data_IF_245785187093
#
_entry.id   IF_245785187093
#
_cell.length_a   1.000
_cell.length_b   1.000
_cell.length_c   1.000
_cell.angle_alpha   90.00
_cell.angle_beta   90.00
_cell.angle_gamma   90.00
#
_symmetry.space_group_name_H-M   'P 1'
#
loop_
_entity.id
_entity.type
_entity.pdbx_description
1 polymer ?
#
# COMPACT_ATOMS: atom_id res chain seq x y z
N UNK A 1 12.89 3.17 5.92
CA UNK A 1 11.75 2.11 5.37
C UNK A 1 10.76 2.23 6.03
N UNK A 2 9.24 2.40 5.59
CA UNK A 2 8.33 2.14 6.23
C UNK A 2 7.70 1.21 6.03
N UNK A 3 6.94 -0.44 6.25
CA UNK A 3 5.97 -1.14 6.01
C UNK A 3 4.54 -1.05 6.44
N UNK A 4 3.42 -1.07 5.51
CA UNK A 4 2.37 -0.59 5.39
C UNK A 4 1.93 -2.02 5.59
N UNK A 5 0.90 -2.87 6.52
CA UNK A 5 0.78 -4.03 6.76
C UNK A 5 -1.03 -3.84 6.83
N UNK A 6 -1.72 -4.83 5.99
CA UNK A 6 -3.01 -5.05 6.70
C UNK A 6 -2.85 -6.27 7.77
N UNK A 7 -4.71 -6.60 8.58
CA UNK A 7 -4.78 -7.39 9.48
C UNK A 7 -4.09 -8.78 9.44
N UNK A 8 -3.85 -9.02 8.21
CA UNK A 8 -3.36 -10.00 8.33
C UNK A 8 -1.71 -10.79 7.88
N UNK A 9 -1.36 -9.39 8.37
CA UNK A 9 0.23 -9.35 8.70
C UNK A 9 0.83 -9.14 9.30
N UNK A 10 0.00 -9.09 10.66
CA UNK A 10 0.47 -8.81 12.11
C UNK A 10 0.87 -9.90 12.76
N UNK A 11 1.32 -11.18 12.31
CA UNK A 11 2.06 -12.20 12.53
C UNK A 11 3.73 -11.77 13.54
N UNK A 12 3.15 -12.91 14.89
CA UNK A 12 4.86 -11.87 15.60
C UNK A 12 6.22 -12.22 14.59
N UNK A 13 6.34 -13.49 14.11
CA UNK A 13 7.60 -13.60 13.95
C UNK A 13 7.77 -12.58 12.25
N UNK A 14 6.26 -12.67 12.07
CA UNK A 14 6.71 -11.61 10.25
C UNK A 14 7.59 -10.43 11.01
N UNK A 15 6.20 -9.55 12.10
CA UNK A 15 6.92 -8.35 12.72
C UNK A 15 7.99 -8.45 12.95
N UNK A 16 8.88 -9.30 13.64
CA UNK A 16 10.22 -9.04 14.18
C UNK A 16 11.23 -9.91 13.51
N UNK A 17 10.87 -10.45 11.90
CA UNK A 17 11.48 -10.56 10.91
C UNK A 17 11.44 -9.28 10.36
N UNK A 18 11.28 -8.24 9.90
CA UNK A 18 10.72 -6.87 8.75
C UNK A 18 11.43 -6.17 9.91
N UNK A 19 11.43 -6.43 11.31
CA UNK A 19 11.95 -5.20 12.39
C UNK A 19 13.69 -5.85 12.31
N UNK A 20 13.66 -6.81 12.17
CA UNK A 20 14.97 -7.38 12.23
C UNK A 20 15.97 -6.80 10.85
N UNK A 21 15.15 -6.59 9.59
CA UNK A 21 15.93 -5.92 8.65
C UNK A 21 16.13 -4.10 9.10
N UNK A 22 15.61 -3.91 9.70
CA UNK A 22 15.93 -2.16 10.17
C UNK A 22 14.68 -1.58 9.69
N UNK A 23 14.18 -2.19 9.05
CA UNK A 23 12.87 -1.54 8.80
C UNK A 23 11.56 -1.37 9.91
N UNK A 24 10.66 0.12 9.44
CA UNK A 24 10.00 0.36 11.01
C UNK A 24 8.34 -0.17 9.88
N UNK A 25 7.67 -0.85 10.41
CA UNK A 25 6.13 -1.16 10.55
C UNK A 25 4.89 -0.29 11.21
N UNK A 26 4.04 -0.12 10.31
CA UNK A 26 3.11 0.07 10.98
C UNK A 26 1.67 -0.82 10.02
N UNK A 27 1.11 -1.59 11.08
CA UNK A 27 0.30 -2.88 10.71
C UNK A 27 -1.01 -2.42 11.08
N UNK A 28 -2.18 -2.97 10.57
CA UNK A 28 -3.64 -3.18 11.11
C UNK A 28 -3.96 -3.95 12.13
N UNK A 29 -4.40 -4.46 13.13
CA UNK A 29 -4.31 -5.43 14.13
C UNK A 29 -6.03 -5.89 13.89
N UNK A 30 -6.50 -7.18 14.02
CA UNK A 30 -7.86 -7.16 14.23
C UNK A 30 -8.22 -6.60 15.70
N UNK A 31 -9.28 -6.30 15.87
CA UNK A 31 -9.67 -5.56 16.49
C UNK A 31 -9.85 -6.09 18.05
N UNK A 32 -10.12 -7.61 18.38
CA UNK A 32 -9.79 -8.66 19.12
C UNK A 32 -8.40 -9.35 19.91
N UNK A 33 -8.02 -8.81 19.10
CA UNK A 33 -6.51 -9.01 19.53
C UNK A 33 -6.24 -8.71 21.05
N UNK A 34 -6.22 -8.84 21.89
CA UNK A 34 -4.89 -9.03 22.87
C UNK A 34 -3.93 -8.31 23.00
N UNK A 35 -3.73 -7.21 23.47
CA UNK A 35 -2.33 -6.44 23.19
C UNK A 35 -2.24 -6.41 25.05
N UNK A 36 -1.03 -6.62 25.66
CA UNK A 36 -0.40 -5.88 26.76
C UNK A 36 -0.73 -3.96 26.69
N UNK A 37 -0.44 -3.70 27.71
CA UNK A 37 -0.37 -2.32 27.68
C UNK A 37 0.95 -2.21 28.65
N UNK A 38 1.26 -1.73 28.34
CA UNK A 38 3.28 -1.24 28.98
C UNK A 38 3.13 0.21 29.67
N UNK A 39 2.72 1.17 28.80
CA UNK A 39 2.45 2.43 29.41
C UNK A 39 1.42 3.21 28.34
N UNK A 40 1.28 4.27 28.57
CA UNK A 40 0.44 4.88 27.84
C UNK A 40 1.02 6.44 27.93
N UNK A 41 0.91 6.99 26.27
CA UNK A 41 0.98 8.36 26.07
C UNK A 41 -0.38 9.24 25.88
N UNK A 42 0.14 10.81 25.87
CA UNK A 42 -0.89 11.83 25.70
C UNK A 42 -2.18 11.78 24.71
N UNK A 43 -1.19 11.00 23.44
CA UNK A 43 -2.32 11.32 22.42
C UNK A 43 -3.26 9.99 22.08
N UNK A 44 -3.26 9.46 23.58
CA UNK A 44 -4.06 8.02 23.47
C UNK A 44 -3.74 6.62 22.58
N UNK A 45 -2.47 7.29 22.07
CA UNK A 45 -1.58 5.33 22.10
C UNK A 45 -1.17 5.24 22.92
N UNK A 46 -0.52 3.54 22.94
CA UNK A 46 0.28 2.96 24.33
C UNK A 46 1.18 1.79 23.69
N UNK A 47 2.29 2.04 24.16
CA UNK A 47 3.22 1.03 24.36
C UNK A 47 2.74 -0.57 24.57
N UNK A 48 2.80 -1.18 23.85
CA UNK A 48 2.70 -2.40 23.79
C UNK A 48 4.14 -3.21 23.80
N UNK A 49 3.34 -4.77 23.27
CA UNK A 49 4.53 -5.98 22.42
C UNK A 49 3.85 -6.79 22.09
N UNK A 50 4.31 -6.95 20.41
CA UNK A 50 4.34 -8.09 19.66
C UNK A 50 5.16 -9.22 19.15
N UNK A 51 4.98 -10.34 19.75
CA UNK A 51 5.89 -11.01 20.36
C UNK A 51 7.41 -10.46 21.08
N UNK A 52 8.73 -10.44 21.04
CA UNK A 52 9.71 -9.46 21.40
C UNK A 52 9.80 -8.27 20.97
N UNK A 53 9.16 -8.23 19.94
CA UNK A 53 9.11 -6.64 19.45
C UNK A 53 8.47 -5.69 20.52
N UNK A 54 8.74 -4.49 20.85
CA UNK A 54 8.06 -3.24 20.80
C UNK A 54 7.40 -2.31 20.12
N UNK A 55 5.90 -2.85 20.24
CA UNK A 55 5.26 -1.60 19.47
C UNK A 55 4.15 -0.42 20.17
N UNK A 56 3.93 0.57 19.43
CA UNK A 56 2.81 1.40 19.93
C UNK A 56 1.43 1.13 19.20
N UNK A 57 0.54 0.95 20.42
CA UNK A 57 -0.58 0.84 19.94
C UNK A 57 -1.26 2.09 19.51
N UNK A 58 -2.16 2.62 18.29
CA UNK A 58 -2.79 3.62 18.08
C UNK A 58 -4.41 3.22 17.50
N UNK A 59 -5.13 3.44 18.84
CA UNK A 59 -6.98 3.25 18.32
C UNK A 59 -7.23 4.28 17.47
N UNK A 60 -8.07 3.82 16.32
CA UNK A 60 -8.51 5.18 15.46
C UNK A 60 -9.94 4.52 15.22
N UNK A 61 -10.92 6.03 15.41
CA UNK A 61 -12.22 5.28 14.32
C UNK A 61 -12.10 5.92 13.11
N UNK A 62 -12.45 5.71 11.95
CA UNK A 62 -12.39 5.77 11.11
C UNK A 62 -13.60 5.38 10.12
N UNK A 63 -14.08 6.60 10.05
CA UNK A 63 -15.35 6.69 8.95
C UNK A 63 -15.30 6.85 7.70
N UNK A 64 -15.66 6.51 6.45
CA UNK A 64 -15.97 6.27 5.64
C UNK A 64 -16.99 6.34 4.97
N UNK A 65 -16.85 7.48 3.98
CA UNK A 65 -18.15 8.30 2.96
C UNK A 65 -18.02 7.88 1.54
N UNK A 66 -19.24 7.21 1.99
CA UNK A 66 -19.28 6.32 0.61
C UNK A 66 -20.47 6.66 -0.42
N UNK A 67 -21.08 6.60 -1.77
CA UNK A 67 -22.17 6.76 -2.46
C UNK A 67 -23.58 6.51 -1.75
N UNK A 68 -23.29 4.97 -0.66
CA UNK A 68 -24.17 4.16 -0.47
C UNK A 68 -24.35 4.55 1.19
N UNK A 69 -23.65 5.64 1.64
CA UNK A 69 -23.75 5.88 3.23
C UNK A 69 -22.13 5.81 3.74
N UNK A 70 -21.94 5.87 5.04
CA UNK A 70 -21.26 6.45 5.93
C UNK A 70 -21.16 4.80 6.48
N UNK A 71 -19.54 4.12 6.53
CA UNK A 71 -19.34 3.67 7.15
C UNK A 71 -18.05 3.77 8.16
N UNK A 72 -18.51 3.53 9.84
CA UNK A 72 -17.83 3.67 10.68
C UNK A 72 -16.90 2.29 11.54
N UNK A 73 -15.65 2.69 11.54
CA UNK A 73 -15.14 1.47 12.13
C UNK A 73 -14.08 1.68 12.76
N UNK A 74 -13.73 0.64 14.17
CA UNK A 74 -12.67 1.23 14.67
C UNK A 74 -11.33 0.05 14.23
N UNK A 75 -9.96 0.91 13.74
CA UNK A 75 -8.85 0.56 13.66
C UNK A 75 -7.90 0.43 14.98
N UNK A 76 -6.91 -0.53 14.87
CA UNK A 76 -6.14 -0.92 15.63
C UNK A 76 -4.88 -0.86 15.29
N UNK A 77 -3.90 0.39 14.83
CA UNK A 77 -2.70 0.00 14.62
C UNK A 77 -1.68 0.22 15.24
N UNK A 78 -0.50 -1.06 14.90
CA UNK A 78 0.77 -1.21 15.66
C UNK A 78 1.71 -0.66 14.76
N UNK A 79 2.29 -0.31 15.77
CA UNK A 79 3.64 0.80 14.84
C UNK A 79 5.10 0.36 15.71
N UNK A 80 6.11 0.37 14.84
CA UNK A 80 7.73 0.09 15.43
C UNK A 80 8.15 1.68 15.96
N UNK A 81 7.62 2.47 15.77
CA UNK A 81 7.70 4.18 15.98
C UNK A 81 6.96 4.49 17.18
N UNK A 82 8.19 4.44 18.07
CA UNK A 82 7.53 4.97 19.88
C UNK A 82 7.82 5.66 20.03
N UNK A 83 8.14 7.13 19.09
CA UNK A 83 8.15 8.26 19.74
C UNK A 83 6.86 9.28 19.41
N UNK A 84 6.04 9.25 20.32
CA UNK A 84 4.99 9.59 19.96
C UNK A 84 5.04 11.12 20.06
N UNK A 85 6.25 12.08 20.09
CA UNK A 85 6.20 13.38 19.80
C UNK A 85 6.37 13.38 18.64
N UNK A 86 8.21 12.53 17.93
CA UNK A 86 8.24 12.74 16.59
C UNK A 86 7.31 12.37 15.32
N UNK A 87 6.54 11.14 16.13
CA UNK A 87 5.82 10.44 15.33
C UNK A 87 4.16 10.26 15.64
N UNK A 88 3.26 11.88 15.67
CA UNK A 88 1.88 11.74 15.80
C UNK A 88 0.81 10.49 15.85
N UNK A 89 0.12 9.95 16.54
CA UNK A 89 -0.77 9.12 15.71
C UNK A 89 -1.97 9.85 14.52
N UNK A 90 -2.10 10.86 14.65
CA UNK A 90 -2.73 11.19 13.23
C UNK A 90 -2.24 11.44 12.45
N UNK A 91 -0.99 11.45 12.48
CA UNK A 91 -0.05 11.32 10.56
C UNK A 91 0.21 9.70 10.87
N UNK A 92 0.37 9.26 11.65
CA UNK A 92 0.18 7.44 11.07
C UNK A 92 -0.88 7.11 10.65
N UNK A 93 -2.09 7.37 11.34
CA UNK A 93 -3.54 7.16 11.30
C UNK A 93 -3.36 7.71 9.85
N UNK A 94 -3.47 9.02 8.99
CA UNK A 94 -3.42 9.36 7.41
C UNK A 94 -2.94 8.41 6.81
N UNK A 95 -1.44 8.24 7.21
CA UNK A 95 0.01 7.08 6.45
C UNK A 95 -1.02 6.00 5.85
N UNK A 96 -1.85 5.30 7.28
CA UNK A 96 -2.13 3.88 7.13
C UNK A 96 -3.62 4.23 6.60
N UNK A 97 -4.32 4.93 6.50
CA UNK A 97 -5.39 5.49 5.17
C UNK A 97 -4.38 5.67 3.64
N UNK A 98 -3.46 5.77 3.35
CA UNK A 98 -3.21 6.01 1.82
C UNK A 98 -2.71 4.44 1.53
N UNK A 99 -2.73 3.70 2.38
CA UNK A 99 -2.65 2.06 2.28
C UNK A 99 -4.00 1.23 1.48
N UNK A 100 -5.27 2.45 1.49
CA UNK A 100 -6.42 2.06 0.73
C UNK A 100 -6.21 1.87 -0.85
N UNK A 101 -5.52 2.76 -1.51
CA UNK A 101 -4.79 3.34 -2.48
C UNK A 101 -3.99 1.30 -3.23
N UNK A 102 -3.78 0.62 -2.40
CA UNK A 102 -3.15 -0.70 -2.46
C UNK A 102 -4.66 -1.48 -3.36
N UNK A 103 -5.84 -1.29 -2.89
CA UNK A 103 -7.04 -2.00 -3.63
C UNK A 103 -7.36 -1.36 -5.06
N UNK A 104 -6.80 0.24 -5.20
CA UNK A 104 -7.18 0.67 -6.56
C UNK A 104 -5.74 0.27 -7.43
N UNK A 105 -4.64 -0.44 -6.61
CA UNK A 105 -3.29 -1.02 -7.35
C UNK A 105 -4.10 -2.37 -7.95
N UNK A 106 -4.56 -3.14 -6.66
CA UNK A 106 -5.74 -4.52 -7.04
C UNK A 106 -6.45 -4.10 -8.71
N UNK A 107 -7.12 -3.51 -8.54
CA UNK A 107 -8.29 -3.48 -8.98
C UNK A 107 -7.46 -2.93 -10.48
N UNK A 108 -6.53 -2.42 -10.58
CA UNK A 108 -5.60 -1.92 -12.19
C UNK A 108 -5.22 -3.45 -12.72
N UNK A 109 -4.20 -4.05 -11.58
CA UNK A 109 -3.79 -5.08 -12.03
C UNK A 109 -4.63 -6.45 -12.61
N UNK A 110 -6.02 -6.59 -11.46
CA UNK A 110 -7.10 -7.57 -11.93
C UNK A 110 -7.83 -7.40 -12.78
N UNK A 111 -8.41 -5.95 -13.32
CA UNK A 111 -9.18 -5.64 -13.99
C UNK A 111 -9.11 -4.43 -15.01
N UNK A 112 -8.46 -3.63 -14.75
CA UNK A 112 -7.99 -2.51 -15.94
C UNK A 112 -7.22 -3.39 -16.77
N UNK A 113 -5.90 -3.51 -16.47
CA UNK A 113 -5.26 -4.52 -17.00
C UNK A 113 -5.66 -5.37 -18.07
N UNK A 114 -6.93 -6.39 -17.28
CA UNK A 114 -6.99 -7.29 -18.25
C UNK A 114 -8.77 -7.09 -18.75
N UNK A 115 -9.34 -6.00 -18.84
CA UNK A 115 -10.09 -5.40 -19.39
C UNK A 115 -11.75 -6.19 -18.88
N UNK A 116 -11.69 -6.77 -18.03
CA UNK A 116 -13.00 -7.81 -17.70
C UNK A 116 -12.32 -9.32 -18.14
N UNK A 117 -11.24 -9.42 -18.22
CA UNK A 117 -11.16 -10.97 -18.79
C UNK A 117 -10.10 -11.64 -17.72
N UNK A 118 -10.32 -12.85 -17.60
CA UNK A 118 -9.90 -13.89 -16.82
C UNK A 118 -8.57 -14.62 -17.72
N UNK A 119 -7.60 -15.15 -16.66
CA UNK A 119 -6.42 -15.43 -17.12
C UNK A 119 -6.57 -17.09 -17.69
N UNK A 120 -5.88 -17.44 -18.99
CA UNK A 120 -6.28 -18.04 -19.92
C UNK A 120 -5.99 -19.70 -19.39
N UNK A 121 -4.55 -19.48 -19.12
CA UNK A 121 -3.92 -20.84 -18.90
C UNK A 121 -4.56 -21.56 -18.39
N UNK A 122 -4.35 -22.99 -18.12
CA UNK A 122 -5.21 -24.18 -17.62
C UNK A 122 -3.68 -24.90 -16.64
N UNK A 123 -2.98 -24.43 -16.78
CA UNK A 123 -1.82 -25.38 -15.56
C UNK A 123 -1.12 -23.95 -14.79
N UNK A 124 -0.81 -24.62 -13.92
CA UNK A 124 0.25 -23.47 -12.88
C UNK A 124 1.27 -23.07 -12.99
N UNK A 125 1.78 -23.17 -14.58
CA UNK A 125 3.19 -22.69 -14.54
C UNK A 125 2.50 -21.91 -16.01
N UNK A 126 1.33 -22.18 -16.51
CA UNK A 126 1.30 -21.00 -17.82
C UNK A 126 0.19 -19.78 -16.76
N UNK A 127 -0.42 -20.03 -15.57
CA UNK A 127 -0.81 -19.18 -14.89
C UNK A 127 0.25 -18.05 -14.18
N UNK A 128 1.07 -19.01 -13.59
CA UNK A 128 2.46 -18.13 -13.00
C UNK A 128 2.84 -17.30 -14.21
N UNK A 129 3.14 -17.86 -15.53
CA UNK A 129 3.56 -16.92 -16.56
C UNK A 129 2.54 -15.84 -16.87
N UNK A 130 1.30 -16.02 -17.11
CA UNK A 130 0.69 -14.62 -17.08
C UNK A 130 0.43 -13.59 -15.69
N UNK A 131 0.28 -14.16 -14.66
CA UNK A 131 0.63 -13.54 -13.54
C UNK A 131 1.58 -12.58 -13.63
N UNK A 132 2.85 -13.31 -14.30
CA UNK A 132 4.38 -12.45 -14.37
C UNK A 132 4.25 -11.40 -15.73
N UNK A 133 3.63 -11.68 -16.35
CA UNK A 133 3.35 -11.18 -17.85
C UNK A 133 2.25 -9.62 -17.18
N UNK A 134 1.44 -9.76 -16.50
CA UNK A 134 0.85 -8.51 -15.96
C UNK A 134 1.37 -7.69 -14.97
N UNK A 135 2.33 -8.33 -13.96
CA UNK A 135 3.23 -7.46 -12.88
C UNK A 135 4.02 -6.94 -14.34
N UNK A 136 4.49 -7.52 -15.32
CA UNK A 136 5.46 -6.63 -16.01
C UNK A 136 4.97 -5.56 -17.01
N UNK A 137 3.72 -5.73 -17.87
CA UNK A 137 3.02 -4.88 -18.00
C UNK A 137 2.78 -3.48 -16.93
N UNK A 138 2.55 -4.01 -16.09
CA UNK A 138 1.71 -3.02 -14.98
C UNK A 138 2.70 -1.72 -14.27
N UNK A 139 4.16 -2.32 -14.21
CA UNK A 139 5.79 -2.16 -13.51
C UNK A 139 5.41 -0.20 -14.55
N UNK A 140 6.17 -0.41 -15.99
CA UNK A 140 6.59 0.52 -15.96
C UNK A 140 4.92 1.92 -16.19
N UNK A 141 3.94 1.38 -16.53
CA UNK A 141 2.71 2.23 -16.14
C UNK A 141 3.22 3.17 -14.89
N UNK A 142 3.05 2.26 -14.01
CA UNK A 142 3.56 2.95 -12.64
C UNK A 142 4.45 3.86 -12.85
N UNK A 143 5.83 3.47 -13.00
CA UNK A 143 7.02 4.26 -13.20
C UNK A 143 6.81 5.84 -14.04
N UNK A 144 6.02 5.56 -14.97
CA UNK A 144 5.70 6.64 -16.07
C UNK A 144 4.76 7.25 -15.17
N UNK A 145 3.83 7.01 -13.97
CA UNK A 145 2.95 7.77 -13.62
C UNK A 145 4.08 8.77 -12.40
N UNK A 146 4.67 7.89 -11.78
CA UNK A 146 5.93 8.99 -10.84
C UNK A 146 6.47 9.77 -11.26
N UNK A 147 7.21 8.82 -12.13
CA UNK A 147 8.10 9.71 -12.95
C UNK A 147 7.07 11.10 -13.45
N UNK A 148 5.93 11.39 -14.19
CA UNK A 148 5.34 12.42 -14.63
C UNK A 148 5.21 13.34 -13.19
N UNK A 149 4.98 12.39 -12.13
CA UNK A 149 4.16 13.23 -10.55
C UNK A 149 5.40 14.07 -9.82
N UNK A 150 6.47 13.03 -10.15
CA UNK A 150 7.81 13.33 -9.16
C UNK A 150 8.29 14.75 -9.15
N UNK A 151 8.29 15.59 -10.03
CA UNK A 151 9.06 16.62 -10.61
C UNK A 151 7.74 17.99 -10.13
N UNK A 152 6.50 17.82 -9.84
CA UNK A 152 4.95 18.72 -9.87
C UNK A 152 4.94 18.47 -8.05
N UNK A 153 5.68 19.38 -7.19
CA UNK A 153 5.24 19.93 -6.46
C UNK A 153 3.88 20.05 -5.62
N UNK A 154 2.81 20.58 -6.60
CA UNK A 154 1.74 20.75 -6.01
C UNK A 154 0.67 19.45 -6.62
N UNK A 155 1.44 18.38 -7.41
CA UNK A 155 0.05 17.46 -7.72
C UNK A 155 0.21 16.09 -6.68
N UNK A 156 -0.18 15.83 -5.83
CA UNK A 156 -0.13 14.41 -5.39
C UNK A 156 -0.26 13.46 -6.23
N UNK A 157 0.45 12.61 -6.22
CA UNK A 157 1.21 11.44 -6.78
C UNK A 157 -0.12 10.51 -6.95
N UNK A 158 -0.98 10.50 -5.75
CA UNK A 158 -2.06 9.73 -6.12
C UNK A 158 -3.15 9.93 -6.96
N UNK A 159 -3.31 11.38 -7.16
CA UNK A 159 -3.89 11.77 -8.61
C UNK A 159 -3.45 11.64 -9.92
N UNK A 160 -2.73 11.05 -9.84
CA UNK A 160 -2.11 10.08 -11.15
C UNK A 160 -2.96 8.85 -11.59
N UNK A 161 -3.78 9.24 -12.68
CA UNK A 161 -4.64 7.97 -13.45
C UNK A 161 -4.14 6.82 -14.48
N UNK A 162 -3.96 5.47 -13.73
CA UNK A 162 -3.63 4.66 -14.60
C UNK A 162 -4.41 4.12 -15.68
N UNK A 163 -5.53 4.45 -15.78
CA UNK A 163 -6.18 4.76 -16.76
C UNK A 163 -5.60 5.59 -17.99
N UNK A 164 -5.46 7.01 -17.53
CA UNK A 164 -4.92 7.74 -18.52
C UNK A 164 -3.67 7.20 -19.44
N UNK A 165 -2.59 7.32 -18.27
CA UNK A 165 -1.23 6.49 -18.08
C UNK A 165 -1.32 5.13 -19.64
N UNK A 166 -2.60 4.32 -19.14
CA UNK A 166 -2.52 3.10 -20.25
C UNK A 166 -2.84 3.19 -21.37
N UNK A 167 -3.98 4.30 -21.39
CA UNK A 167 -4.12 4.68 -22.94
C UNK A 167 -2.97 5.36 -23.61
N UNK A 168 -2.36 6.55 -22.78
CA UNK A 168 -1.43 7.12 -23.39
C UNK A 168 0.13 6.31 -23.96
N UNK A 169 -0.29 4.90 -23.76
CA UNK A 169 0.88 4.13 -23.70
C UNK A 169 1.23 3.96 -25.48
N UNK A 170 2.46 4.16 -26.33
CA UNK A 170 2.45 3.84 -27.44
C UNK A 170 1.78 2.04 -27.52
N UNK A 171 1.28 2.07 -28.57
CA UNK A 171 0.65 0.91 -29.18
C UNK A 171 2.35 -0.23 -29.70
N UNK A 172 2.37 -1.51 -30.08
CA UNK A 172 2.97 -1.86 -30.49
C UNK A 172 2.58 -1.60 -32.05
N UNK A 173 3.19 -1.20 -32.52
CA UNK A 173 3.39 -1.07 -34.26
C UNK A 173 2.78 0.58 -34.60
N UNK A 174 2.61 1.64 -33.53
CA UNK A 174 2.05 3.07 -33.51
C UNK A 174 3.35 3.44 -34.29
N UNK A 175 3.59 4.46 -35.27
CA UNK A 175 4.36 4.80 -35.82
C UNK A 175 5.00 5.57 -35.45
N UNK A 176 4.52 6.60 -34.59
CA UNK A 176 4.70 8.02 -34.36
C UNK A 176 6.01 8.13 -33.12
N UNK A 177 6.43 6.34 -32.24
CA UNK A 177 7.17 6.71 -31.74
C UNK A 177 8.26 6.39 -31.90
N UNK A 178 9.13 6.33 -33.17
CA UNK A 178 10.62 6.71 -33.51
C UNK A 178 10.67 7.90 -33.23
N UNK A 179 11.25 8.26 -31.88
CA UNK A 179 11.94 9.65 -31.42
C UNK A 179 13.03 9.12 -30.85
N UNK A 180 14.61 8.60 -31.14
CA UNK A 180 15.95 8.60 -30.67
C UNK A 180 15.86 8.51 -29.03
N UNK A 181 16.18 7.63 -28.73
CA UNK A 181 17.18 7.19 -27.65
C UNK A 181 18.13 6.31 -27.82
N UNK A 182 19.37 7.21 -28.06
CA UNK A 182 20.47 6.54 -28.13
C UNK A 182 20.89 5.88 -26.75
N UNK A 183 20.86 4.73 -25.92
CA UNK A 183 21.21 5.07 -24.91
C UNK A 183 22.85 4.35 -25.49
N UNK A 184 23.90 5.64 -24.91
CA UNK A 184 25.16 5.40 -24.45
C UNK A 184 25.27 4.14 -23.37
#
# INVERSE_FOLDING_TARGET
MILLADRNFAAKDLIADVAATGAEVLVRLKNDRKMPVLARYRDGSYLSTLGAVRVRVIEAEITIHATAGHHTGTYRLATTLLDHHRYPAAELIQLYHQRWEIETAYLELKSSILDGRVLRARTPGGIEQEVYALLVTYQPLRIAMADATITQLEVDPDRASFTTARHAAPRPGDPGCRRHRRWY
#
